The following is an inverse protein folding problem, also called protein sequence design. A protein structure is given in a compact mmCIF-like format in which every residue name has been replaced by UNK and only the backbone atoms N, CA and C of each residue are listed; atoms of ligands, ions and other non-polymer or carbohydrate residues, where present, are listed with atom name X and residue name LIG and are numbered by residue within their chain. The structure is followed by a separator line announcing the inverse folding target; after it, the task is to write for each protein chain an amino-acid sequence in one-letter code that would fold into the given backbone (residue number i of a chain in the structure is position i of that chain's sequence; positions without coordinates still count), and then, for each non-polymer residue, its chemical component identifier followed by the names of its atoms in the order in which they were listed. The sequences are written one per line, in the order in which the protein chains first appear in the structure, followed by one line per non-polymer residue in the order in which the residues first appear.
data_IF_364124932132
#
_entry.id   IF_364124932132
#
_cell.length_a   1.000
_cell.length_b   1.000
_cell.length_c   1.000
_cell.angle_alpha   90.00
_cell.angle_beta   90.00
_cell.angle_gamma   90.00
#
_symmetry.space_group_name_H-M   'P 1'
#
loop_
_entity.id
_entity.type
_entity.pdbx_description
1 polymer ?
#
# COMPACT_ATOMS: atom_id res chain seq x y z
N UNK A 1 10.39 5.66 -21.85
CA UNK A 1 10.35 6.78 -21.85
C UNK A 1 10.88 8.11 -21.50
N UNK A 2 11.22 9.28 -22.27
CA UNK A 2 11.69 10.29 -21.66
C UNK A 2 10.83 10.78 -20.98
N UNK A 3 11.19 11.67 -20.13
CA UNK A 3 10.90 13.07 -18.73
C UNK A 3 9.20 13.52 -19.57
N UNK A 4 9.83 13.95 -20.28
CA UNK A 4 8.77 14.94 -21.30
C UNK A 4 7.95 14.07 -22.06
N UNK A 5 7.66 12.92 -22.32
CA UNK A 5 6.75 12.42 -22.85
C UNK A 5 5.42 11.93 -21.77
N UNK A 6 5.88 11.84 -20.08
CA UNK A 6 5.12 11.63 -19.16
C UNK A 6 4.48 12.97 -18.83
N UNK A 7 4.75 13.95 -19.16
CA UNK A 7 4.41 15.27 -18.66
C UNK A 7 3.02 15.88 -19.73
N UNK A 8 2.77 15.01 -21.05
CA UNK A 8 2.35 15.38 -22.14
C UNK A 8 0.72 14.78 -22.33
N UNK A 9 0.81 13.44 -21.58
CA UNK A 9 -0.31 12.62 -21.56
C UNK A 9 -1.22 12.95 -20.00
N UNK A 10 -0.61 13.88 -19.01
CA UNK A 10 -1.29 13.83 -17.77
C UNK A 10 -2.35 15.24 -17.90
N UNK A 11 -2.41 15.95 -18.99
CA UNK A 11 -2.98 17.40 -19.00
C UNK A 11 -4.55 17.38 -19.37
N UNK A 12 -5.36 15.98 -19.26
CA UNK A 12 -6.24 15.33 -20.24
C UNK A 12 -7.80 15.82 -18.93
N UNK A 13 -7.55 15.49 -17.95
CA UNK A 13 -8.58 15.01 -17.00
C UNK A 13 -8.57 15.79 -15.30
N UNK A 14 -9.67 15.60 -14.65
CA UNK A 14 -10.29 16.97 -13.73
C UNK A 14 -9.19 16.49 -12.57
N UNK A 15 -9.15 15.08 -12.51
CA UNK A 15 -8.32 14.07 -11.77
C UNK A 15 -6.91 14.93 -11.25
N UNK A 16 -5.85 14.96 -12.20
CA UNK A 16 -4.79 15.66 -12.05
C UNK A 16 -4.83 17.14 -11.73
N UNK A 17 -5.89 17.71 -11.72
CA UNK A 17 -5.68 19.02 -10.99
C UNK A 17 -6.18 18.58 -9.35
N UNK A 18 -6.35 17.58 -8.88
CA UNK A 18 -6.42 17.33 -7.66
C UNK A 18 -5.05 16.78 -7.34
N UNK A 19 -4.46 15.51 -7.89
CA UNK A 19 -3.21 15.32 -7.66
C UNK A 19 -2.09 16.15 -7.92
N UNK A 20 -1.85 17.25 -8.98
CA UNK A 20 -1.28 18.89 -8.93
C UNK A 20 -1.35 19.68 -7.57
N UNK A 21 -2.94 19.69 -7.27
CA UNK A 21 -3.21 20.64 -6.02
C UNK A 21 -1.99 19.78 -5.06
N UNK A 22 -2.08 18.55 -4.82
CA UNK A 22 -1.44 18.03 -3.70
C UNK A 22 0.10 17.99 -3.84
N UNK A 23 0.65 17.85 -5.09
CA UNK A 23 1.78 17.56 -5.71
C UNK A 23 2.32 19.27 -5.67
N UNK A 24 1.61 20.40 -5.43
CA UNK A 24 2.45 21.45 -5.84
C UNK A 24 2.05 21.93 -4.32
N UNK A 25 1.02 21.39 -3.47
CA UNK A 25 1.54 21.63 -1.82
C UNK A 25 2.24 20.87 -0.92
N UNK A 26 2.81 19.69 -1.35
CA UNK A 26 3.89 18.92 -1.05
C UNK A 26 5.38 19.09 -1.80
N UNK A 27 5.61 19.32 -3.02
CA UNK A 27 6.97 19.49 -3.94
C UNK A 27 7.58 21.07 -3.20
N UNK A 28 6.52 21.83 -2.61
CA UNK A 28 6.56 22.75 -1.69
C UNK A 28 7.21 22.53 -0.39
N UNK A 29 6.88 21.66 0.28
CA UNK A 29 7.29 21.27 1.35
C UNK A 29 8.17 19.88 1.56
N UNK A 30 9.21 20.13 0.87
CA UNK A 30 10.97 19.71 1.08
C UNK A 30 11.95 20.78 1.72
N UNK A 31 11.35 20.57 2.92
CA UNK A 31 12.48 21.31 3.74
C UNK A 31 13.95 20.86 3.54
N UNK A 32 14.68 21.30 4.13
CA UNK A 32 15.88 21.28 3.86
C UNK A 32 16.58 19.84 4.25
N UNK A 33 15.57 19.20 5.68
CA UNK A 33 15.50 18.28 5.88
C UNK A 33 15.48 16.89 5.63
N UNK A 34 14.93 16.94 4.23
CA UNK A 34 14.54 16.00 3.71
C UNK A 34 15.31 15.63 2.43
N UNK A 35 15.81 16.50 1.49
CA UNK A 35 17.09 16.85 0.81
C UNK A 35 18.32 16.16 1.33
N UNK A 36 18.34 17.01 2.82
CA UNK A 36 19.46 15.80 4.02
C UNK A 36 19.69 14.77 3.95
N UNK A 37 18.16 14.17 4.60
CA UNK A 37 17.87 12.87 4.23
C UNK A 37 18.11 11.87 3.08
N UNK A 38 17.55 12.30 1.93
CA UNK A 38 17.87 11.40 0.87
C UNK A 38 19.44 11.68 0.57
N UNK A 39 19.98 12.93 0.88
CA UNK A 39 21.38 12.68 0.74
C UNK A 39 22.06 11.91 1.37
N UNK A 40 21.88 11.75 2.77
CA UNK A 40 22.39 11.49 3.98
C UNK A 40 22.09 9.72 3.67
N UNK A 41 20.97 8.85 3.12
CA UNK A 41 20.24 7.67 2.75
C UNK A 41 21.04 7.19 1.13
N UNK A 42 21.38 8.38 0.42
CA UNK A 42 22.02 7.90 -0.62
C UNK A 42 23.80 7.87 0.13
N UNK A 43 24.20 8.38 0.51
CA UNK A 43 25.32 7.67 1.19
C UNK A 43 25.71 6.96 1.56
N UNK A 44 24.78 6.43 2.71
CA UNK A 44 24.06 5.42 3.33
C UNK A 44 24.58 4.01 2.15
N UNK A 45 23.52 4.17 1.27
CA UNK A 45 23.49 3.00 0.18
C UNK A 45 24.51 2.54 -0.35
N UNK A 46 25.20 4.02 -0.60
CA UNK A 46 26.61 4.13 -1.54
C UNK A 46 27.99 3.36 -0.76
N UNK A 47 27.79 3.59 0.57
CA UNK A 47 28.69 3.02 1.69
C UNK A 47 28.22 2.34 2.85
N UNK A 48 28.15 0.72 2.38
CA UNK A 48 27.31 0.04 3.36
C UNK A 48 27.64 -0.40 4.56
N UNK A 49 29.09 -0.23 4.16
CA UNK A 49 29.99 -0.77 5.44
C UNK A 49 30.81 0.41 6.39
N UNK A 50 30.46 1.77 6.12
CA UNK A 50 30.92 2.86 7.01
C UNK A 50 30.46 3.01 7.92
N UNK A 51 30.74 2.89 9.50
CA UNK A 51 30.46 3.60 10.52
C UNK A 51 30.10 4.80 10.87
N UNK A 52 28.69 5.09 10.16
CA UNK A 52 28.85 6.33 10.25
C UNK A 52 27.52 6.73 11.46
N UNK A 53 27.94 8.07 12.26
CA UNK A 53 26.80 8.04 13.59
C UNK A 53 25.01 7.98 13.00
N UNK A 54 24.47 7.13 13.86
CA UNK A 54 23.34 7.03 13.91
C UNK A 54 22.70 5.58 13.14
N UNK A 55 23.51 4.81 12.16
CA UNK A 55 23.76 4.21 11.41
C UNK A 55 22.42 3.12 11.46
N UNK A 56 22.14 2.35 12.58
CA UNK A 56 21.43 1.48 13.40
C UNK A 56 20.58 2.25 13.91
N UNK A 57 19.94 3.07 14.51
CA UNK A 57 18.82 3.72 15.48
C UNK A 57 18.00 4.19 13.98
N UNK A 58 16.51 3.67 14.29
CA UNK A 58 15.36 4.26 13.79
C UNK A 58 15.30 6.06 14.13
N UNK A 59 14.82 6.10 12.73
CA UNK A 59 14.55 8.03 13.03
C UNK A 59 13.11 8.09 12.92
N UNK A 60 12.94 9.08 13.25
CA UNK A 60 10.94 9.94 13.40
C UNK A 60 11.16 10.29 12.24
N UNK A 61 10.85 10.92 11.19
CA UNK A 61 10.43 11.34 10.32
C UNK A 61 9.25 12.22 10.37
N UNK A 62 9.22 13.48 10.53
CA UNK A 62 7.68 13.85 10.52
C UNK A 62 7.41 14.93 8.94
N UNK A 63 6.61 14.24 7.97
CA UNK A 63 6.75 15.06 6.88
C UNK A 63 5.27 16.17 7.49
N UNK A 64 5.85 17.38 6.83
CA UNK A 64 5.30 18.55 7.04
C UNK A 64 3.88 18.33 6.40
N UNK A 65 2.55 18.65 7.36
CA UNK A 65 1.26 18.12 6.71
C UNK A 65 0.51 16.86 6.94
N UNK A 66 1.81 16.03 7.24
CA UNK A 66 0.92 14.85 8.19
C UNK A 66 0.73 15.19 9.61
N UNK A 67 -0.48 15.01 9.84
CA UNK A 67 -0.77 13.99 11.53
C UNK A 67 -0.14 13.33 11.89
N UNK A 68 1.50 13.49 12.96
CA UNK A 68 1.92 12.57 13.82
C UNK A 68 3.25 12.48 13.20
N UNK A 69 3.89 11.30 13.33
CA UNK A 69 5.17 10.94 12.52
C UNK A 69 5.61 9.61 11.77
N UNK A 70 6.52 9.07 11.44
CA UNK A 70 7.20 7.74 10.67
C UNK A 70 8.24 7.87 10.90
N UNK A 71 8.20 6.20 11.82
CA UNK A 71 9.52 5.58 12.16
C UNK A 71 9.90 5.21 11.25
N UNK A 72 11.53 5.23 10.73
CA UNK A 72 12.21 4.82 9.80
C UNK A 72 13.06 3.85 10.65
N UNK A 73 13.65 2.83 9.99
CA UNK A 73 14.87 2.18 9.74
C UNK A 73 15.85 2.75 8.63
N UNK A 74 17.11 2.89 9.33
CA UNK A 74 18.15 3.16 8.65
C UNK A 74 18.54 1.50 7.62
N UNK A 75 19.02 1.79 6.48
CA UNK A 75 19.78 0.72 5.75
C UNK A 75 18.72 -0.26 5.34
N UNK A 76 17.27 -0.22 5.55
CA UNK A 76 16.23 -0.75 5.06
C UNK A 76 15.68 -0.17 3.74
N UNK A 77 13.84 -0.84 3.25
CA UNK A 77 13.54 -0.33 2.23
C UNK A 77 12.23 0.61 2.60
N UNK A 78 12.38 0.77 4.16
CA UNK A 78 11.50 1.77 4.06
C UNK A 78 11.68 3.55 3.83
N UNK A 79 12.34 4.17 3.57
CA UNK A 79 12.07 5.19 3.10
C UNK A 79 11.93 4.82 1.64
N UNK A 80 12.10 4.11 0.87
CA UNK A 80 11.80 3.99 -0.42
C UNK A 80 9.87 3.83 -0.10
N UNK A 81 9.33 2.93 0.62
CA UNK A 81 7.65 2.47 0.98
C UNK A 81 7.08 4.64 1.22
N UNK A 82 7.98 5.34 2.18
CA UNK A 82 7.83 6.15 2.26
C UNK A 82 7.74 7.33 1.44
N UNK A 83 8.84 7.24 0.38
CA UNK A 83 8.66 8.31 -0.91
C UNK A 83 7.93 7.65 -1.87
N UNK A 84 7.53 6.52 -1.69
CA UNK A 84 6.41 6.15 -2.78
C UNK A 84 4.69 6.55 -2.52
N UNK A 85 4.62 6.69 -1.35
CA UNK A 85 3.12 6.78 -0.67
C UNK A 85 3.17 8.30 -0.33
N UNK A 86 3.84 9.28 0.05
CA UNK A 86 4.51 10.77 0.62
C UNK A 86 4.76 11.18 -0.79
N UNK A 87 6.01 10.89 -1.36
CA UNK A 87 6.45 11.72 -2.49
C UNK A 87 5.91 11.90 -3.61
N UNK A 88 5.48 10.40 -4.11
CA UNK A 88 5.75 10.14 -5.65
C UNK A 88 3.72 10.31 -5.31
N UNK A 89 3.51 10.31 -4.14
CA UNK A 89 1.58 10.59 -3.71
C UNK A 89 0.92 9.53 -4.57
N UNK A 90 1.44 8.17 -4.55
CA UNK A 90 1.03 6.89 -5.13
C UNK A 90 -0.49 6.54 -5.48
N UNK A 91 -1.16 6.96 -4.02
CA UNK A 91 -2.43 6.53 -3.84
C UNK A 91 -3.38 7.59 -3.91
N UNK A 92 -2.56 8.95 -3.94
CA UNK A 92 -3.32 10.41 -4.27
C UNK A 92 -4.56 10.31 -5.17
N UNK A 93 -4.30 9.31 -6.01
CA UNK A 93 -5.87 9.38 -6.95
C UNK A 93 -7.01 8.75 -6.40
N UNK A 94 -7.30 8.50 -4.78
CA UNK A 94 -7.87 7.88 -4.50
C UNK A 94 -8.94 8.77 -3.50
N UNK A 95 -8.78 10.42 -3.71
CA UNK A 95 -9.99 11.38 -3.27
C UNK A 95 -10.57 11.27 -4.21
N UNK A 96 -10.49 11.02 -5.42
CA UNK A 96 -11.73 10.96 -7.25
C UNK A 96 -12.11 10.08 -6.71
N UNK A 97 -11.42 8.89 -6.33
CA UNK A 97 -12.49 7.32 -6.21
C UNK A 97 -13.25 7.59 -4.88
N UNK A 98 -12.99 7.61 -3.99
CA UNK A 98 -14.11 7.72 -2.90
C UNK A 98 -15.07 8.45 -2.10
N UNK A 99 -15.58 8.79 -2.77
CA UNK A 99 -17.09 9.95 -2.80
C UNK A 99 -18.46 8.82 -2.48
N UNK A 100 -18.63 8.94 -1.06
CA UNK A 100 -18.05 10.12 0.13
C UNK A 100 -16.93 9.43 0.53
N UNK A 101 -15.76 10.18 1.63
CA UNK A 101 -14.85 9.29 2.30
C UNK A 101 -14.74 7.87 3.01
N UNK A 102 -13.89 7.17 2.85
CA UNK A 102 -14.16 5.79 3.03
C UNK A 102 -14.21 5.67 4.93
N UNK A 103 -14.94 5.36 5.42
CA UNK A 103 -15.13 4.48 6.69
C UNK A 103 -14.42 3.14 7.30
N UNK A 104 -14.64 2.24 6.52
CA UNK A 104 -13.70 1.10 6.48
C UNK A 104 -12.99 0.94 5.39
N UNK A 105 -11.27 0.30 5.50
CA UNK A 105 -10.51 0.58 4.66
C UNK A 105 -10.10 -0.89 4.72
N UNK A 106 -9.62 -2.13 4.21
CA UNK A 106 -8.92 -3.12 4.45
C UNK A 106 -7.32 -2.70 4.01
N UNK A 107 -6.34 -2.51 4.28
CA UNK A 107 -4.67 -2.50 3.67
C UNK A 107 -4.22 -3.62 3.85
N UNK A 108 -3.66 -4.13 2.49
CA UNK A 108 -3.19 -5.72 2.34
C UNK A 108 -1.44 -5.10 1.45
N UNK A 109 -1.13 -5.96 2.69
CA UNK A 109 0.35 -5.64 2.56
C UNK A 109 1.37 -3.88 3.11
N UNK A 110 0.74 -3.92 4.43
CA UNK A 110 0.96 -2.88 5.29
C UNK A 110 2.28 -2.28 5.45
N UNK A 111 3.33 -3.40 5.31
CA UNK A 111 4.61 -3.50 5.38
C UNK A 111 5.10 -2.83 7.11
N UNK A 112 5.61 -1.66 6.12
CA UNK A 112 5.93 -0.67 8.00
C UNK A 112 5.13 0.40 8.26
N UNK A 113 3.77 0.59 7.66
CA UNK A 113 2.50 1.25 8.17
C UNK A 113 2.59 2.21 7.52
N UNK A 114 3.15 2.86 6.55
CA UNK A 114 3.22 4.07 5.54
C UNK A 114 2.27 4.34 5.00
N UNK A 115 1.46 3.41 4.07
CA UNK A 115 -0.01 3.42 3.65
C UNK A 115 -1.05 3.74 4.58
N UNK A 116 -1.08 2.99 6.06
CA UNK A 116 -1.99 3.19 7.19
C UNK A 116 -1.84 4.59 7.66
N UNK A 117 -0.32 4.88 7.90
CA UNK A 117 -0.42 6.69 8.41
C UNK A 117 -0.96 7.44 7.62
N UNK A 118 -0.83 7.23 6.16
CA UNK A 118 -1.76 8.34 4.83
C UNK A 118 -3.20 7.76 5.37
N UNK A 119 -3.66 7.00 5.52
CA UNK A 119 -4.77 6.64 5.59
C UNK A 119 -5.62 7.51 7.07
N UNK A 120 -4.85 7.45 8.25
CA UNK A 120 -5.26 8.03 8.96
C UNK A 120 -4.98 8.74 9.08
N UNK A 121 -4.28 9.82 8.31
CA UNK A 121 -4.63 11.34 7.81
C UNK A 121 -5.71 11.81 6.74
N UNK A 122 -5.82 11.17 6.07
CA UNK A 122 -6.76 11.45 5.00
C UNK A 122 -8.25 11.22 5.44
N UNK A 123 -8.36 10.14 6.56
CA UNK A 123 -9.78 9.60 6.73
C UNK A 123 -9.53 9.61 8.14
N UNK A 124 -9.42 10.17 8.84
CA UNK A 124 -9.15 9.60 10.61
C UNK A 124 -10.67 9.39 11.45
N UNK A 125 -11.68 9.26 10.77
CA UNK A 125 -12.86 8.61 10.88
C UNK A 125 -12.47 7.45 10.83
N UNK A 126 -12.16 6.81 9.79
CA UNK A 126 -12.31 5.23 9.21
C UNK A 126 -11.40 4.35 10.30
N UNK A 127 -12.60 3.17 10.05
CA UNK A 127 -11.97 1.97 10.84
C UNK A 127 -10.79 1.03 9.36
N UNK A 128 -9.56 0.75 10.29
CA UNK A 128 -8.64 0.45 9.55
C UNK A 128 -8.32 -1.20 9.92
N UNK A 129 -8.50 -2.11 9.09
CA UNK A 129 -7.84 -3.80 9.26
C UNK A 129 -6.28 -3.33 8.23
N UNK A 130 -5.51 -3.92 8.82
CA UNK A 130 -4.40 -3.69 7.99
C UNK A 130 -3.54 -5.02 8.03
N UNK A 131 -2.44 -5.47 7.32
CA UNK A 131 -2.38 -7.20 7.21
C UNK A 131 -0.46 -6.87 6.41
N UNK A 132 0.18 -7.54 7.35
CA UNK A 132 1.40 -7.71 6.96
C UNK A 132 2.09 -9.14 7.49
N UNK A 133 2.39 -9.73 6.61
CA UNK A 133 3.01 -11.15 6.89
C UNK A 133 4.79 -11.03 7.22
N UNK A 134 5.39 -9.96 7.29
CA UNK A 134 6.80 -10.08 7.62
C UNK A 134 6.77 -9.62 9.37
N UNK A 135 6.81 -10.45 10.17
CA UNK A 135 7.05 -10.33 11.40
C UNK A 135 7.61 -8.64 11.96
N UNK A 136 9.10 -8.17 11.12
CA UNK A 136 9.71 -7.26 11.27
C UNK A 136 9.10 -6.17 10.74
N UNK A 137 8.43 -5.80 9.87
CA UNK A 137 7.49 -5.25 9.11
C UNK A 137 6.54 -4.96 9.84
N UNK A 138 5.88 -5.89 10.52
CA UNK A 138 4.79 -5.46 11.16
C UNK A 138 5.22 -5.25 12.63
N UNK A 139 5.97 -5.37 13.23
CA UNK A 139 6.54 -4.72 14.14
C UNK A 139 6.90 -3.46 14.29
N UNK A 140 7.07 -3.10 12.23
CA UNK A 140 7.37 -1.13 12.54
C UNK A 140 6.30 -0.84 12.50
N UNK A 141 5.44 -1.59 11.64
CA UNK A 141 3.93 -1.02 11.67
C UNK A 141 3.01 -0.85 12.53
N UNK A 142 3.25 -1.04 13.44
CA UNK A 142 2.62 -1.56 14.83
C UNK A 142 2.86 -0.21 15.42
N UNK A 143 4.48 0.10 15.31
CA UNK A 143 5.27 1.10 16.47
C UNK A 143 4.37 2.25 15.25
N UNK A 144 4.97 2.25 13.97
CA UNK A 144 4.13 3.25 13.34
C UNK A 144 2.63 4.31 13.55
N UNK A 145 1.73 3.10 13.71
CA UNK A 145 0.41 3.37 13.84
C UNK A 145 -0.33 4.03 14.98
N UNK A 146 0.67 3.81 16.14
CA UNK A 146 1.07 4.56 17.65
C UNK A 146 1.17 6.13 17.10
N UNK A 147 2.12 6.39 15.99
CA UNK A 147 2.07 8.02 16.29
C UNK A 147 1.44 8.44 14.80
N UNK A 148 0.31 8.10 15.26
CA UNK A 148 -0.83 8.50 13.95
C UNK A 148 -2.05 9.33 14.83
N UNK A 149 -3.35 9.68 14.23
CA UNK A 149 -4.09 10.20 14.76
C UNK A 149 -4.92 8.81 15.25
N UNK A 150 -6.03 9.25 15.97
CA UNK A 150 -6.90 7.50 15.83
C UNK A 150 -6.21 6.06 15.84
N UNK A 151 -4.86 5.33 16.70
CA UNK A 151 -4.66 4.45 16.45
C UNK A 151 -5.58 3.30 17.34
N UNK A 152 -6.41 3.49 17.73
CA UNK A 152 -7.16 2.44 18.62
C UNK A 152 -8.28 2.01 17.04
N UNK A 153 -8.46 2.86 15.89
CA UNK A 153 -9.36 2.37 15.02
C UNK A 153 -8.48 1.90 14.22
N UNK A 154 -7.79 1.18 14.52
CA UNK A 154 -6.55 0.33 13.16
C UNK A 154 -6.54 -0.69 13.89
N UNK A 155 -6.64 -2.04 13.76
CA UNK A 155 -6.41 -3.47 13.79
C UNK A 155 -5.43 -3.60 12.83
N UNK A 156 -4.40 -4.75 13.51
CA UNK A 156 -3.62 -5.39 12.81
C UNK A 156 -3.34 -6.80 12.83
N UNK A 157 -2.86 -7.32 11.99
CA UNK A 157 -2.95 -9.11 11.72
C UNK A 157 -1.71 -9.02 11.31
N UNK A 158 -0.62 -9.66 11.56
CA UNK A 158 0.65 -10.55 11.17
C UNK A 158 -0.07 -11.97 10.44
N UNK A 159 -0.10 -11.72 8.96
CA UNK A 159 -1.07 -12.92 8.39
C UNK A 159 -0.57 -12.72 6.98
N UNK A 160 -0.31 -13.91 5.86
CA UNK A 160 -0.80 -12.80 4.27
C UNK A 160 -2.20 -13.04 4.26
N UNK A 161 -2.97 -12.52 3.13
CA UNK A 161 -3.46 -12.45 3.14
C UNK A 161 -4.23 -13.14 1.31
N UNK A 162 -4.98 -14.20 1.89
CA UNK A 162 -5.01 -15.28 1.16
C UNK A 162 -6.46 -15.69 0.06
N UNK A 163 -6.53 -17.13 -0.29
CA UNK A 163 -8.34 -17.50 -0.73
C UNK A 163 -8.16 -18.36 0.17
N UNK A 164 -7.81 -18.90 0.85
CA UNK A 164 -8.29 -19.77 2.11
C UNK A 164 -7.24 -19.44 3.80
N UNK A 165 -7.77 -19.91 4.71
CA UNK A 165 -7.24 -19.69 6.10
C UNK A 165 -6.36 -21.44 6.35
N UNK A 166 -5.56 -20.67 7.23
CA UNK A 166 -4.01 -21.85 6.76
C UNK A 166 -2.72 -21.05 7.41
N UNK A 167 -1.51 -21.87 6.66
CA UNK A 167 -0.19 -21.61 6.95
C UNK A 167 0.74 -21.05 5.28
N UNK A 168 1.54 -20.80 5.22
CA UNK A 168 2.03 -20.46 3.84
C UNK A 168 3.69 -19.97 4.47
N UNK A 169 4.88 -20.68 3.72
CA UNK A 169 6.03 -20.18 3.95
C UNK A 169 6.69 -18.94 3.21
N UNK A 170 7.44 -18.20 3.85
CA UNK A 170 8.27 -17.52 2.72
C UNK A 170 9.00 -17.62 1.99
N UNK A 171 9.23 -17.66 0.72
CA UNK A 171 10.75 -17.16 0.03
C UNK A 171 11.11 -15.63 0.37
N UNK A 172 12.29 -15.63 0.48
CA UNK A 172 12.94 -14.88 0.96
C UNK A 172 14.33 -14.14 -0.60
N UNK A 173 14.41 -15.41 -1.31
CA UNK A 173 15.17 -15.39 -2.36
C UNK A 173 15.35 -14.15 -3.09
N UNK A 174 14.24 -13.51 -3.36
CA UNK A 174 14.39 -11.82 -4.56
C UNK A 174 14.96 -10.93 -3.22
N UNK A 175 15.25 -10.68 -2.17
CA UNK A 175 15.59 -9.80 -1.27
C UNK A 175 14.12 -9.18 -0.39
N UNK A 176 14.15 -7.87 -0.01
CA UNK A 176 12.87 -7.70 0.67
C UNK A 176 11.52 -7.41 0.53
N UNK A 177 11.65 -7.39 -0.99
CA UNK A 177 10.27 -7.03 -2.17
C UNK A 177 10.13 -8.39 -2.47
N UNK A 178 10.65 -9.94 -2.55
CA UNK A 178 10.19 -10.75 -3.06
C UNK A 178 9.40 -12.05 -2.25
N UNK A 179 8.58 -11.62 -1.64
CA UNK A 179 7.68 -12.24 -0.52
C UNK A 179 6.45 -13.20 -1.41
N UNK A 180 7.29 -14.48 -1.94
CA UNK A 180 6.38 -15.68 -2.52
C UNK A 180 5.48 -16.64 -1.05
N UNK A 181 4.54 -16.77 -1.33
CA UNK A 181 3.90 -17.73 -0.17
C UNK A 181 4.63 -19.32 -0.79
N UNK A 182 5.29 -19.71 -0.45
CA UNK A 182 5.64 -21.31 -0.66
C UNK A 182 5.19 -22.93 0.43
N UNK A 183 4.96 -23.68 0.08
CA UNK A 183 4.44 -24.87 0.55
C UNK A 183 5.55 -25.69 0.91
N UNK A 184 7.22 -25.23 0.88
CA UNK A 184 8.29 -26.25 1.18
C UNK A 184 8.34 -26.33 2.44
N UNK A 185 9.13 -27.80 2.86
CA UNK A 185 9.73 -27.80 3.86
C UNK A 185 10.74 -27.30 4.74
N UNK A 186 10.82 -26.63 5.48
CA UNK A 186 11.97 -25.94 6.14
C UNK A 186 12.18 -24.06 6.38
N UNK A 187 10.72 -23.83 5.18
CA UNK A 187 10.50 -22.12 5.38
C UNK A 187 9.83 -21.87 6.72
N UNK A 188 10.13 -20.37 6.98
CA UNK A 188 9.18 -20.03 8.51
C UNK A 188 7.88 -20.26 7.82
N UNK A 189 7.32 -20.72 8.50
CA UNK A 189 5.19 -20.95 8.20
C UNK A 189 4.71 -19.79 9.26
N UNK A 190 4.13 -19.35 8.49
CA UNK A 190 3.36 -18.03 8.89
C UNK A 190 1.74 -17.87 8.12
N UNK A 191 0.78 -17.95 9.18
CA UNK A 191 -0.70 -17.76 9.08
C UNK A 191 -1.06 -16.99 7.56
N UNK A 192 -2.00 -17.82 7.08
CA UNK A 192 -3.16 -17.22 6.07
C UNK A 192 -4.58 -16.59 6.74
N UNK A 193 -5.27 -15.87 6.29
CA UNK A 193 -5.89 -15.33 6.66
C UNK A 193 -7.06 -14.93 4.71
N UNK A 194 -8.17 -15.49 4.98
CA UNK A 194 -8.39 -15.54 3.67
C UNK A 194 -9.34 -13.63 3.45
N UNK A 195 -9.68 -13.57 2.40
CA UNK A 195 -10.45 -12.14 2.59
C UNK A 195 -11.70 -12.22 2.71
N UNK A 196 -12.44 -13.15 2.86
CA UNK A 196 -13.81 -13.52 3.27
C UNK A 196 -13.80 -12.99 5.05
N UNK A 197 -13.15 -13.31 5.45
CA UNK A 197 -12.95 -13.33 6.96
C UNK A 197 -12.08 -11.84 7.01
N UNK A 198 -11.16 -11.13 6.63
CA UNK A 198 -10.67 -9.91 6.70
C UNK A 198 -12.02 -9.04 6.28
N UNK A 199 -12.63 -8.88 5.66
CA UNK A 199 -13.94 -8.28 4.78
C UNK A 199 -14.84 -8.52 6.26
N UNK A 200 -15.20 -9.86 6.45
CA UNK A 200 -16.10 -9.49 8.13
C UNK A 200 -15.67 -8.90 9.35
N UNK A 201 -14.67 -8.97 9.23
CA UNK A 201 -13.91 -8.19 10.21
C UNK A 201 -13.89 -6.76 10.40
N UNK A 202 -14.58 -5.81 9.16
CA UNK A 202 -14.54 -4.68 9.27
C UNK A 202 -15.60 -4.75 7.99
N UNK A 203 -16.52 -5.18 7.75
CA UNK A 203 -17.45 -4.93 7.14
C UNK A 203 -18.54 -4.22 8.08
N UNK A 204 -19.04 -4.56 9.38
CA UNK A 204 -20.31 -4.64 9.99
C UNK A 204 -21.60 -5.12 9.23
N UNK A 205 -22.70 -4.30 9.41
CA UNK A 205 -23.87 -4.60 9.23
C UNK A 205 -24.47 -5.06 7.76
N UNK A 206 -23.85 -3.17 7.03
CA UNK A 206 -23.95 -3.59 5.98
C UNK A 206 -23.02 -4.49 4.42
N UNK A 207 -22.46 -5.20 5.50
CA UNK A 207 -21.38 -6.15 4.42
C UNK A 207 -20.85 -5.86 3.72
N UNK A 208 -20.06 -4.45 3.74
CA UNK A 208 -19.34 -3.70 3.13
C UNK A 208 -18.06 -2.95 3.24
N UNK A 209 -16.84 -2.74 2.32
CA UNK A 209 -15.96 -2.78 2.56
C UNK A 209 -15.66 -1.37 1.53
N UNK A 210 -15.18 -0.27 2.38
CA UNK A 210 -15.33 1.27 1.37
C UNK A 210 -13.95 0.92 0.14
N UNK A 211 -13.20 0.48 0.76
CA UNK A 211 -11.43 0.90 -0.06
C UNK A 211 -11.15 -0.30 0.59
N UNK A 212 -10.03 -1.08 -0.80
CA UNK A 212 -9.39 -1.57 -0.21
C UNK A 212 -8.05 -1.48 -0.98
N UNK A 213 -6.92 -1.43 -0.65
CA UNK A 213 -5.63 -1.28 -0.95
C UNK A 213 -4.95 -2.71 -0.87
N UNK A 214 -4.49 -3.20 -2.20
CA UNK A 214 -3.64 -4.19 -2.25
C UNK A 214 -2.38 -4.75 -3.03
N UNK A 215 -1.05 -4.63 -2.28
CA UNK A 215 -0.10 -5.27 -3.03
C UNK A 215 0.55 -5.68 -2.14
N UNK A 216 0.85 -6.53 -2.35
CA UNK A 216 1.30 -8.02 -1.67
C UNK A 216 2.39 -8.88 -2.41
N UNK A 217 2.80 -7.83 -3.34
CA UNK A 217 4.09 -8.46 -3.78
C UNK A 217 4.04 -9.81 -5.02
N UNK A 218 3.01 -9.78 -5.44
CA UNK A 218 2.78 -11.36 -6.25
C UNK A 218 1.67 -12.16 -5.57
N UNK A 219 1.10 -12.06 -4.92
CA UNK A 219 -0.39 -13.13 -4.71
C UNK A 219 -1.27 -12.16 -4.91
N UNK A 220 -1.31 -11.12 -5.70
CA UNK A 220 -2.29 -10.38 -6.20
C UNK A 220 -3.13 -11.03 -7.06
N UNK A 221 -2.96 -12.05 -8.30
CA UNK A 221 -3.20 -12.75 -8.98
C UNK A 221 -3.93 -14.09 -8.75
N UNK A 222 -4.04 -14.83 -7.65
CA UNK A 222 -4.13 -15.15 -6.65
C UNK A 222 -5.53 -15.03 -6.21
N UNK A 223 -5.59 -14.07 -5.31
CA UNK A 223 -6.80 -13.60 -4.52
C UNK A 223 -7.62 -12.81 -5.91
N UNK A 224 -7.17 -12.55 -6.75
CA UNK A 224 -8.26 -11.38 -7.95
C UNK A 224 -8.80 -12.81 -8.60
N UNK A 225 -8.46 -14.10 -8.92
CA UNK A 225 -8.32 -15.03 -9.79
C UNK A 225 -10.06 -15.72 -8.83
N UNK A 226 -10.14 -15.20 -7.63
CA UNK A 226 -10.69 -16.35 -6.59
C UNK A 226 -12.04 -15.11 -5.72
N UNK A 227 -11.98 -14.09 -6.61
CA UNK A 227 -12.43 -13.15 -5.84
C UNK A 227 -13.66 -13.00 -5.62
N UNK A 228 -14.99 -13.98 -6.81
CA UNK A 228 -16.18 -14.17 -6.77
C UNK A 228 -17.13 -14.04 -5.67
N UNK A 229 -16.45 -14.40 -4.63
CA UNK A 229 -17.31 -14.89 -3.62
C UNK A 229 -17.47 -13.07 -2.65
N UNK A 230 -16.50 -12.31 -2.67
CA UNK A 230 -16.43 -10.99 -2.14
C UNK A 230 -16.13 -9.55 -2.61
N UNK A 231 -15.78 -9.93 -4.43
CA UNK A 231 -15.89 -8.47 -5.01
C UNK A 231 -16.84 -7.41 -5.12
N UNK A 232 -18.31 -7.90 -4.69
CA UNK A 232 -19.60 -7.34 -4.60
C UNK A 232 -19.48 -6.38 -3.19
N UNK A 233 -18.65 -7.05 -2.45
CA UNK A 233 -18.34 -6.11 -1.07
C UNK A 233 -17.27 -5.34 -1.12
N UNK A 234 -16.63 -4.40 -1.77
CA UNK A 234 -15.75 -3.82 -2.12
C UNK A 234 -16.52 -2.79 -3.00
N UNK A 235 -16.22 -1.18 -2.06
CA UNK A 235 -16.74 0.17 -3.05
C UNK A 235 -15.49 0.43 -3.97
N UNK A 236 -14.03 0.38 -3.51
CA UNK A 236 -13.45 0.93 -4.17
C UNK A 236 -11.81 0.21 -3.87
N UNK A 237 -11.27 -0.26 -4.60
CA UNK A 237 -9.96 -0.80 -4.50
C UNK A 237 -8.29 -0.30 -5.55
N UNK A 238 -7.66 0.18 -5.04
CA UNK A 238 -6.04 0.45 -5.44
C UNK A 238 -5.24 -0.85 -5.19
N UNK A 239 -4.75 -1.07 -6.41
CA UNK A 239 -4.38 -2.66 -6.47
C UNK A 239 -2.70 -2.56 -7.17
N UNK A 240 -1.78 -2.85 -6.79
CA UNK A 240 -0.40 -3.04 -7.39
C UNK A 240 -0.34 -4.22 -7.64
N UNK A 241 -0.40 -4.05 -9.40
CA UNK A 241 -0.30 -5.80 -10.41
C UNK A 241 1.55 -5.43 -10.63
N UNK A 242 1.81 -7.19 -10.55
CA UNK A 242 3.58 -7.05 -10.12
C UNK A 242 3.37 -8.49 -11.23
N UNK A 243 4.52 -8.27 -12.08
CA UNK A 243 4.52 -9.09 -13.37
C UNK A 243 4.58 -10.35 -12.62
N UNK A 244 4.03 -11.87 -12.84
CA UNK A 244 3.85 -11.45 -14.74
C UNK A 244 2.08 -11.43 -14.73
N UNK A 245 1.60 -11.23 -13.64
CA UNK A 245 0.38 -10.07 -13.11
C UNK A 245 0.10 -9.12 -13.85
N UNK A 246 -0.63 -8.64 -15.06
CA UNK A 246 -0.64 -7.20 -15.60
C UNK A 246 -2.28 -6.57 -15.34
N UNK A 247 -2.47 -5.40 -15.03
CA UNK A 247 -3.64 -4.52 -15.36
C UNK A 247 -4.78 -5.49 -16.24
N UNK A 248 -4.71 -5.60 -16.93
CA UNK A 248 -5.69 -6.34 -17.99
C UNK A 248 -5.86 -7.75 -17.69
N UNK A 249 -5.12 -8.54 -16.78
CA UNK A 249 -5.46 -9.87 -15.84
C UNK A 249 -6.39 -9.28 -14.82
N UNK A 250 -5.75 -8.27 -13.83
CA UNK A 250 -6.72 -7.73 -13.36
C UNK A 250 -8.47 -7.80 -13.65
N UNK A 251 -7.96 -6.84 -14.52
CA UNK A 251 -9.64 -6.56 -14.79
C UNK A 251 -10.17 -7.53 -15.40
N UNK A 252 -9.51 -8.84 -15.95
CA UNK A 252 -10.33 -9.80 -16.69
C UNK A 252 -10.57 -10.52 -15.21
N UNK A 253 -10.08 -10.97 -14.32
CA UNK A 253 -10.57 -11.66 -13.13
C UNK A 253 -11.35 -11.39 -12.12
N UNK A 254 -11.40 -9.60 -11.85
CA UNK A 254 -12.75 -8.69 -11.88
C UNK A 254 -14.16 -8.76 -12.24
N UNK A 255 -14.20 -8.55 -13.76
CA UNK A 255 -15.01 -9.03 -14.69
C UNK A 255 -15.61 -10.66 -14.27
N UNK A 256 -14.89 -11.38 -14.46
CA UNK A 256 -14.86 -12.90 -14.55
C UNK A 256 -15.47 -13.49 -13.04
N UNK A 257 -15.68 -12.49 -12.32
CA UNK A 257 -15.91 -12.31 -10.83
C UNK A 257 -17.27 -11.95 -10.73
N UNK A 258 -17.94 -11.06 -11.43
CA UNK A 258 -18.79 -10.48 -11.39
C UNK A 258 -18.91 -8.81 -10.86
N UNK A 259 -17.60 -8.75 -10.87
CA UNK A 259 -17.27 -7.31 -10.41
C UNK A 259 -17.77 -6.40 -11.68
N UNK A 260 -18.62 -5.19 -11.43
CA UNK A 260 -18.77 -4.10 -11.67
C UNK A 260 -18.13 -2.91 -12.27
N UNK A 261 -16.89 -2.96 -12.97
CA UNK A 261 -16.26 -1.31 -12.79
C UNK A 261 -16.52 -0.43 -13.69
N UNK A 262 -16.93 0.86 -12.80
CA UNK A 262 -17.53 1.87 -13.03
C UNK A 262 -17.14 3.14 -13.79
N UNK A 263 -15.92 2.68 -13.19
CA UNK A 263 -14.46 3.62 -13.18
C UNK A 263 -13.30 3.23 -12.66
N UNK A 264 -12.32 3.67 -13.68
CA UNK A 264 -10.77 2.89 -13.65
C UNK A 264 -9.73 3.77 -14.30
N UNK A 265 -8.39 4.20 -13.43
CA UNK A 265 -7.14 4.52 -13.72
C UNK A 265 -6.26 3.64 -13.73
N UNK A 266 -5.78 3.49 -14.68
CA UNK A 266 -4.41 2.74 -14.24
C UNK A 266 -2.91 3.50 -14.70
N UNK A 267 -2.14 3.11 -13.62
CA UNK A 267 -0.52 4.07 -13.60
C UNK A 267 0.50 3.34 -13.49
N UNK A 268 1.14 3.69 -14.52
CA UNK A 268 2.08 2.46 -15.06
C UNK A 268 3.24 2.51 -14.21
N UNK A 269 4.23 1.90 -13.59
CA UNK A 269 5.61 1.46 -12.38
C UNK A 269 6.82 1.11 -13.25
N UNK A 270 7.74 1.56 -12.81
CA UNK A 270 9.17 0.47 -13.40
C UNK A 270 9.03 -0.68 -13.20
N UNK A 271 9.92 -1.30 -14.22
CA UNK A 271 10.07 -2.86 -14.17
C UNK A 271 8.61 -3.62 -14.77
N UNK A 272 7.59 -2.99 -15.59
CA UNK A 272 5.82 -3.60 -15.34
C UNK A 272 5.16 -3.86 -14.54
N UNK A 273 5.43 -3.18 -13.30
CA UNK A 273 4.38 -2.76 -12.37
C UNK A 273 3.34 -1.86 -12.78
N UNK A 274 2.01 -1.74 -12.34
CA UNK A 274 1.20 -0.71 -12.59
C UNK A 274 0.49 -0.62 -11.31
N UNK A 275 0.04 0.69 -10.97
CA UNK A 275 -1.19 0.99 -9.62
C UNK A 275 -2.31 1.01 -10.51
N UNK A 276 -3.83 0.43 -10.19
CA UNK A 276 -4.82 0.11 -10.56
C UNK A 276 -5.67 0.50 -9.65
N UNK A 277 -6.64 1.72 -10.12
CA UNK A 277 -7.29 2.54 -9.14
C UNK A 277 -8.98 1.90 -9.78
N UNK A 278 -9.80 1.07 -9.00
CA UNK A 278 -10.88 0.19 -9.31
C UNK A 278 -12.43 1.57 -8.58
N UNK A 279 -13.17 1.74 -9.11
CA UNK A 279 -14.50 2.11 -8.63
C UNK A 279 -15.65 0.99 -8.80
N UNK A 280 -16.19 0.59 -7.85
CA UNK A 280 -17.02 -0.15 -8.57
C UNK A 280 -18.66 0.25 -8.61
N UNK A 281 -19.46 -0.97 -9.12
CA UNK A 281 -21.05 -0.25 -9.21
C UNK A 281 -21.37 -1.26 -8.08
N UNK A 282 -22.48 -1.71 -7.15
CA UNK A 282 -22.90 -2.66 -6.46
C UNK A 282 -24.18 -2.74 -7.46
N UNK A 283 -24.73 -3.99 -7.48
CA UNK A 283 -26.18 -4.49 -8.24
C UNK A 283 -27.05 -3.79 -7.64
#
# INVERSE_FOLDING_TARGET
MSKTQHDEYIEGTGCVAAIRRQLVRWSKLSNAGSVLADGYLRVLNRLPRTPLPGRHRAFLLRPKGLSGSILLRPNTTDIHAFADVFYAAEYGGILDFCRPPPRKILDLGGNIGTSVRYWQHLFPDAQIVAVEPDAKNFSQLQKNILLGPAPANVKVICAFAATADGTAGIDRSQGEYGFRMTTEPGCESIATISMLKLIDLLAGQDGQVDFLKCDIEGAEADIFANSQAWIYRIATAVVETHPPYSPEGLLADVMRAGGIVEHELTLPKMEGRAVVYLRFRHP
#
